data_IF_921502008485
#
_entry.id   IF_921502008485
#
_cell.length_a   1.000
_cell.length_b   1.000
_cell.length_c   1.000
_cell.angle_alpha   90.00
_cell.angle_beta   90.00
_cell.angle_gamma   90.00
#
_symmetry.space_group_name_H-M   'P 1'
#
loop_
_entity.id
_entity.type
_entity.pdbx_description
1 polymer ?
#
# COMPACT_ATOMS: atom_id res chain seq x y z
N UNK A 1 3.13 15.65 23.84
CA UNK A 1 2.80 15.56 23.08
C UNK A 1 2.24 13.66 23.23
N UNK A 2 1.23 13.47 23.75
CA UNK A 2 0.99 12.17 23.07
C UNK A 2 1.24 11.54 21.81
N UNK A 3 1.84 10.42 21.91
CA UNK A 3 2.20 9.75 21.16
C UNK A 3 0.97 9.31 20.58
N UNK A 4 0.24 9.56 19.90
CA UNK A 4 -0.72 9.15 18.66
C UNK A 4 -0.44 7.80 18.00
N UNK A 5 -0.09 7.17 18.81
CA UNK A 5 0.08 5.77 18.03
C UNK A 5 -0.55 5.38 16.93
N UNK A 6 0.19 6.23 15.82
CA UNK A 6 0.75 5.78 14.39
C UNK A 6 -0.46 4.56 13.95
N UNK A 7 -1.65 4.49 13.48
CA UNK A 7 -2.39 3.53 13.38
C UNK A 7 -1.87 2.12 12.16
N UNK A 8 -1.48 1.03 12.95
CA UNK A 8 -0.89 -0.38 11.99
C UNK A 8 -1.52 -0.18 10.59
N UNK A 9 -2.47 0.53 10.53
CA UNK A 9 -3.25 0.79 8.94
C UNK A 9 -2.31 1.45 8.05
N UNK A 10 -1.30 2.72 8.44
CA UNK A 10 -0.83 3.63 8.08
C UNK A 10 0.42 2.88 7.92
N UNK A 11 1.08 2.37 8.13
CA UNK A 11 2.67 1.62 8.05
C UNK A 11 2.40 0.36 7.21
N UNK A 12 1.25 -0.29 7.13
CA UNK A 12 0.73 -0.95 6.60
C UNK A 12 0.64 -0.76 4.81
N UNK A 13 0.23 0.70 4.95
CA UNK A 13 -0.23 1.51 3.66
C UNK A 13 1.35 1.88 2.67
N UNK A 14 2.21 2.43 3.84
CA UNK A 14 3.35 2.29 3.39
C UNK A 14 3.86 1.76 2.80
N UNK A 15 4.23 0.60 4.01
CA UNK A 15 5.12 -0.80 3.25
C UNK A 15 4.50 -1.12 1.43
N UNK A 16 2.86 -1.13 2.04
CA UNK A 16 2.63 -1.59 0.66
C UNK A 16 3.00 -0.70 -0.71
N UNK A 17 2.97 0.28 -0.45
CA UNK A 17 3.30 1.39 -1.00
C UNK A 17 4.59 1.07 -1.89
N UNK A 18 5.64 0.62 -0.95
CA UNK A 18 6.76 0.72 -1.29
C UNK A 18 7.11 -0.40 -1.89
N UNK A 19 6.78 -1.82 -1.73
CA UNK A 19 6.97 -2.77 -1.91
C UNK A 19 6.20 -2.58 -3.97
N UNK A 20 5.33 -2.25 -3.65
CA UNK A 20 4.91 -1.94 -5.17
C UNK A 20 5.77 -1.14 -6.18
N UNK A 21 5.75 0.50 -5.41
CA UNK A 21 7.00 0.84 -6.49
C UNK A 21 8.18 0.86 -6.70
N UNK A 22 8.48 0.05 -5.46
CA UNK A 22 9.98 -0.79 -5.68
C UNK A 22 10.12 -1.87 -6.87
N UNK A 23 8.90 -2.66 -6.87
CA UNK A 23 8.56 -3.85 -7.99
C UNK A 23 8.46 -3.64 -9.20
N UNK A 24 7.69 -2.31 -9.24
CA UNK A 24 7.36 -1.79 -10.81
C UNK A 24 8.70 -1.01 -11.11
N UNK A 25 9.02 -0.33 -10.52
CA UNK A 25 10.43 0.21 -11.05
C UNK A 25 11.42 -0.19 -11.42
N UNK A 26 11.48 -1.57 -10.85
CA UNK A 26 12.85 -2.67 -10.94
C UNK A 26 12.30 -3.48 -12.11
N UNK A 27 11.01 -3.54 -12.66
CA UNK A 27 10.83 -4.61 -13.56
C UNK A 27 11.01 -3.31 -14.94
N UNK A 28 10.33 -1.93 -14.63
CA UNK A 28 10.25 -1.37 -15.59
C UNK A 28 11.43 -0.50 -16.00
N UNK A 29 12.71 -0.65 -15.25
CA UNK A 29 13.86 0.10 -15.16
C UNK A 29 15.24 -1.03 -16.44
N UNK A 30 14.89 -2.51 -15.73
CA UNK A 30 15.75 -3.99 -15.81
C UNK A 30 14.42 -3.94 -17.72
N UNK A 31 13.54 -4.34 -17.95
CA UNK A 31 13.04 -4.13 -19.36
C UNK A 31 13.71 -3.31 -20.13
N UNK A 32 14.08 -1.77 -19.77
CA UNK A 32 13.94 -0.37 -20.41
C UNK A 32 15.61 -0.51 -20.63
N UNK A 33 16.42 -1.14 -19.41
CA UNK A 33 17.68 -1.74 -20.04
C UNK A 33 17.79 -2.74 -21.06
N UNK A 34 16.94 -3.25 -21.40
CA UNK A 34 17.37 -4.77 -21.53
C UNK A 34 18.26 -5.68 -21.32
N UNK A 35 17.84 -5.48 -19.33
CA UNK A 35 19.09 -6.07 -18.39
C UNK A 35 18.40 -7.97 -18.47
N UNK A 36 19.71 -8.82 -18.55
CA UNK A 36 19.33 -10.00 -17.92
C UNK A 36 18.44 -10.33 -16.77
N UNK A 37 18.01 -9.51 -16.03
CA UNK A 37 17.18 -9.44 -14.89
C UNK A 37 15.70 -9.19 -14.99
N UNK A 38 15.56 -8.73 -16.29
CA UNK A 38 14.05 -8.71 -16.95
C UNK A 38 13.44 -9.62 -17.12
N UNK A 39 13.00 -10.06 -15.88
CA UNK A 39 11.95 -11.16 -15.61
C UNK A 39 10.83 -11.38 -14.88
N UNK A 40 9.49 -11.67 -15.86
CA UNK A 40 8.26 -11.61 -15.26
C UNK A 40 8.09 -12.22 -14.54
N UNK A 41 8.69 -12.42 -13.29
CA UNK A 41 8.46 -13.19 -12.15
C UNK A 41 8.34 -11.56 -11.27
N UNK A 42 8.99 -10.22 -11.61
CA UNK A 42 8.76 -9.20 -11.22
C UNK A 42 7.56 -8.77 -11.11
N UNK A 43 6.70 -9.41 -11.50
CA UNK A 43 5.34 -9.02 -11.84
C UNK A 43 4.71 -9.68 -10.43
N UNK A 44 4.85 -10.39 -10.23
CA UNK A 44 4.37 -11.05 -8.72
C UNK A 44 4.38 -10.58 -7.64
N UNK A 45 5.47 -9.74 -7.24
CA UNK A 45 5.15 -8.82 -6.06
C UNK A 45 4.58 -7.67 -6.35
N UNK A 46 4.61 -7.25 -8.05
CA UNK A 46 3.92 -5.37 -8.50
C UNK A 46 2.60 -6.12 -8.78
N UNK A 47 1.89 -7.38 -8.65
CA UNK A 47 0.44 -7.55 -8.39
C UNK A 47 0.31 -7.61 -7.00
N UNK A 48 0.91 -8.45 -6.25
CA UNK A 48 0.60 -8.68 -4.75
C UNK A 48 1.05 -7.40 -4.34
N UNK A 49 1.34 -6.48 -4.26
CA UNK A 49 1.64 -5.22 -3.81
C UNK A 49 0.52 -3.79 -4.47
N UNK A 50 0.28 -3.82 -5.17
CA UNK A 50 -1.67 -3.62 -6.18
C UNK A 50 -2.52 -3.69 -5.35
N UNK A 51 -2.90 -5.23 -4.66
CA UNK A 51 -3.66 -5.54 -4.11
C UNK A 51 -3.79 -5.37 -2.68
N UNK A 52 -2.71 -5.28 -1.94
CA UNK A 52 -2.40 -4.65 -1.03
C UNK A 52 -2.36 -3.54 -0.92
N UNK A 53 -2.52 -2.68 -1.62
CA UNK A 53 -2.95 -1.25 -1.84
C UNK A 53 -4.15 -0.74 -1.68
N UNK A 54 -4.95 -1.37 -2.59
CA UNK A 54 -6.74 -1.53 -2.81
C UNK A 54 -6.76 -1.60 -1.58
N UNK A 55 -6.55 -3.02 -0.80
CA UNK A 55 -7.07 -3.34 0.84
C UNK A 55 -6.66 -2.51 1.56
N UNK A 56 -5.27 -1.92 1.68
CA UNK A 56 -5.42 -0.56 2.16
C UNK A 56 -5.98 0.47 2.21
N UNK A 57 -6.24 0.67 1.24
CA UNK A 57 -7.53 2.12 1.02
C UNK A 57 -8.52 2.07 1.38
N UNK A 58 -9.34 0.17 1.02
CA UNK A 58 -10.36 -0.08 1.62
C UNK A 58 -10.33 0.00 2.91
N UNK A 59 -9.51 -0.44 3.73
CA UNK A 59 -9.54 -0.56 5.08
C UNK A 59 -9.27 0.96 6.00
N UNK A 60 -8.95 2.32 5.46
CA UNK A 60 -8.70 3.15 5.38
C UNK A 60 -10.00 3.99 5.55
N UNK A 61 -10.82 3.83 4.61
CA UNK A 61 -12.58 3.98 4.47
C UNK A 61 -12.95 3.53 5.13
N UNK A 62 -12.96 2.17 5.40
CA UNK A 62 -13.89 1.38 6.55
C UNK A 62 -13.73 2.47 8.34
N UNK A 63 -12.14 2.41 8.33
CA UNK A 63 -12.06 3.38 9.46
C UNK A 63 -12.26 4.63 9.58
N UNK A 64 -12.45 5.44 8.54
CA UNK A 64 -12.96 7.07 8.68
C UNK A 64 -14.40 6.77 9.12
N UNK A 65 -14.76 5.74 7.96
CA UNK A 65 -16.31 5.83 8.14
C UNK A 65 -16.94 5.24 9.42
N UNK A 66 -16.38 4.55 10.35
CA UNK A 66 -16.83 4.15 11.71
C UNK A 66 -16.03 5.89 12.80
N UNK A 67 -15.30 6.39 12.09
CA UNK A 67 -14.84 7.41 13.36
C UNK A 67 -16.28 8.47 12.82
N UNK A 68 -16.70 8.91 11.72
CA UNK A 68 -17.95 9.53 11.40
C UNK A 68 -19.20 8.97 11.97
N UNK A 69 -19.14 7.68 12.61
CA UNK A 69 -20.44 7.36 13.10
C UNK A 69 -20.61 7.37 14.48
N UNK A 70 -19.15 6.96 15.14
CA UNK A 70 -18.92 7.80 16.41
C UNK A 70 -19.18 8.71 16.74
N UNK A 71 -18.55 10.01 15.87
CA UNK A 71 -18.55 11.33 16.13
C UNK A 71 -20.00 11.90 15.97
N UNK A 72 -21.13 10.80 15.16
CA UNK A 72 -22.60 11.42 15.10
C UNK A 72 -23.58 10.47 16.52
N UNK A 73 -22.77 9.74 17.06
CA UNK A 73 -23.64 8.91 17.77
C UNK A 73 -23.48 9.61 19.36
N UNK A 74 -22.45 10.41 19.38
CA UNK A 74 -21.67 11.23 20.71
C UNK A 74 -22.51 12.84 20.87
N UNK A 75 -23.13 13.18 19.62
CA UNK A 75 -24.14 14.28 19.71
C UNK A 75 -25.46 13.96 19.61
#
# INVERSE_FOLDING_TARGET
>A
MDATEIPWSFFATIASFGVFFFSLNVYLLTLWLDHPWANPLWLIPTVGGLFALVFSLHWVRIHQAELQSRQQSAE
#
